data_IF_092701468753
#
_entry.id   IF_092701468753
#
_cell.length_a   1.000
_cell.length_b   1.000
_cell.length_c   1.000
_cell.angle_alpha   90.00
_cell.angle_beta   90.00
_cell.angle_gamma   90.00
#
_symmetry.space_group_name_H-M   'P 1'
#
loop_
_entity.id
_entity.type
_entity.pdbx_description
1 polymer ?
#
# COMPACT_ATOMS: atom_id res chain seq x y z
N UNK A 1 -11.89 9.64 -8.90
CA UNK A 1 -12.14 9.92 -7.37
C UNK A 1 -11.25 9.29 -6.48
N UNK A 2 -10.16 9.84 -5.78
CA UNK A 2 -9.14 9.29 -4.87
C UNK A 2 -9.42 9.66 -3.92
N UNK A 3 -9.41 9.20 -2.64
CA UNK A 3 -9.66 8.85 -1.23
C UNK A 3 -7.96 8.33 -0.53
N UNK A 4 -7.23 9.23 -0.11
CA UNK A 4 -6.28 9.69 0.98
C UNK A 4 -7.19 9.26 2.46
N UNK A 5 -6.25 7.73 2.49
CA UNK A 5 -6.55 7.06 3.82
C UNK A 5 -5.59 7.96 4.81
N UNK A 6 -6.00 8.38 5.86
CA UNK A 6 -5.34 8.63 6.95
C UNK A 6 -5.76 8.03 7.73
N UNK A 7 -4.61 7.36 8.75
CA UNK A 7 -4.32 6.69 9.80
C UNK A 7 -5.08 7.92 10.95
N UNK A 8 -6.36 7.96 11.53
CA UNK A 8 -6.67 8.79 12.33
C UNK A 8 -6.27 8.59 14.10
N UNK A 9 -5.45 9.04 14.43
CA UNK A 9 -4.61 9.23 15.35
C UNK A 9 -5.20 10.63 16.23
N UNK A 10 -6.22 10.69 17.18
CA UNK A 10 -7.37 11.95 17.07
C UNK A 10 -6.34 13.00 18.70
N UNK A 11 -6.33 13.91 18.08
CA UNK A 11 -5.44 15.25 18.75
C UNK A 11 -6.18 16.06 19.68
N UNK A 12 -7.24 15.62 20.57
CA UNK A 12 -7.99 16.43 21.10
C UNK A 12 -7.17 17.01 22.60
N UNK A 13 -6.71 17.83 22.93
CA UNK A 13 -6.45 18.64 23.92
C UNK A 13 -4.88 18.51 24.25
N UNK A 14 -3.85 19.54 24.01
CA UNK A 14 -3.83 20.19 25.22
C UNK A 14 -2.76 21.63 24.48
N UNK A 15 -2.64 23.03 24.89
CA UNK A 15 -1.95 24.41 25.05
C UNK A 15 -0.62 24.17 24.98
N UNK A 16 0.30 24.64 24.11
CA UNK A 16 1.90 25.22 24.58
C UNK A 16 2.93 25.21 25.94
N UNK A 17 3.91 24.48 25.86
CA UNK A 17 4.87 25.18 25.01
C UNK A 17 6.45 24.66 24.41
N UNK A 18 7.43 25.30 23.95
CA UNK A 18 8.18 24.31 23.26
C UNK A 18 9.46 24.16 24.03
N UNK A 19 9.75 22.95 23.53
CA UNK A 19 10.61 22.05 24.20
C UNK A 19 11.42 21.67 23.00
N UNK A 20 12.56 21.61 22.71
CA UNK A 20 13.56 21.60 21.41
C UNK A 20 13.82 19.30 21.77
N UNK A 21 13.19 18.89 21.61
CA UNK A 21 13.29 17.51 21.35
C UNK A 21 13.43 17.32 19.90
N UNK A 22 14.99 16.95 19.91
CA UNK A 22 15.30 16.07 18.39
C UNK A 22 14.14 15.66 17.61
N UNK A 23 13.43 16.37 17.19
CA UNK A 23 12.20 15.34 16.41
C UNK A 23 13.01 14.62 15.23
N UNK A 24 13.34 13.35 15.34
CA UNK A 24 13.26 12.43 14.40
C UNK A 24 12.13 12.31 14.25
N UNK A 25 11.30 13.18 12.81
CA UNK A 25 10.59 13.13 12.54
C UNK A 25 10.54 11.73 11.62
N UNK A 26 10.17 10.73 11.78
CA UNK A 26 9.80 9.05 11.06
C UNK A 26 9.04 10.09 10.06
N UNK A 27 10.13 9.71 8.83
CA UNK A 27 9.62 10.62 7.33
C UNK A 27 8.18 9.52 7.49
N UNK A 28 7.19 9.51 7.53
CA UNK A 28 5.93 9.10 7.46
C UNK A 28 6.22 8.56 5.75
N UNK A 29 5.78 6.82 5.39
CA UNK A 29 6.47 6.46 4.18
C UNK A 29 4.89 6.29 3.66
N UNK A 30 4.71 7.23 2.76
CA UNK A 30 3.48 7.33 2.33
C UNK A 30 3.37 6.04 0.57
N UNK A 31 2.51 5.79 0.64
CA UNK A 31 2.26 4.97 -0.37
C UNK A 31 0.94 5.14 -0.80
N UNK A 32 1.20 4.52 -2.35
CA UNK A 32 0.10 4.88 -3.02
C UNK A 32 -0.20 3.95 -3.48
N UNK A 33 -1.94 3.05 -3.29
CA UNK A 33 -2.58 2.05 -4.05
C UNK A 33 -3.74 2.42 -5.19
N UNK A 34 -2.96 1.95 -6.50
CA UNK A 34 -3.65 2.15 -7.33
C UNK A 34 -4.71 0.54 -7.64
N UNK A 35 -5.79 0.76 -7.79
CA UNK A 35 -6.84 -0.04 -7.95
C UNK A 35 -6.81 -0.66 -9.10
N UNK A 36 -5.88 -0.81 -10.13
CA UNK A 36 -5.43 -1.66 -11.31
C UNK A 36 -4.15 -2.60 -11.26
N UNK A 37 -4.67 -3.55 -11.44
CA UNK A 37 -3.75 -4.27 -12.04
C UNK A 37 -2.75 -4.04 -12.90
N UNK A 38 -1.91 -4.70 -13.15
CA UNK A 38 -0.67 -3.98 -14.55
C UNK A 38 -0.85 -5.29 -15.47
N UNK A 39 -1.31 -6.59 -15.33
CA UNK A 39 -1.51 -7.03 -16.14
C UNK A 39 -3.30 -7.64 -16.77
N UNK A 40 -2.96 -7.47 -18.19
CA UNK A 40 -4.23 -7.78 -19.25
C UNK A 40 -5.26 -9.12 -18.16
N UNK A 41 -6.47 -9.18 -18.02
CA UNK A 41 -7.18 -9.95 -17.77
C UNK A 41 -7.14 -10.39 -16.09
N UNK A 42 -6.12 -9.58 -15.37
CA UNK A 42 -5.89 -10.33 -13.76
C UNK A 42 -6.70 -9.00 -13.02
N UNK A 43 -7.29 -9.42 -12.21
CA UNK A 43 -7.89 -8.36 -11.21
C UNK A 43 -6.77 -8.01 -9.65
N UNK A 44 -6.63 -6.88 -9.82
CA UNK A 44 -5.51 -6.62 -8.83
C UNK A 44 -5.42 -4.98 -8.49
N UNK A 45 -4.18 -4.79 -7.82
CA UNK A 45 -3.63 -3.53 -7.65
C UNK A 45 -2.06 -3.53 -7.27
N UNK A 46 -1.67 -2.15 -7.52
CA UNK A 46 -0.20 -1.49 -7.58
C UNK A 46 -0.09 -0.79 -6.25
N UNK A 47 0.80 -0.98 -5.81
CA UNK A 47 1.56 0.12 -4.90
C UNK A 47 2.78 0.90 -4.90
N UNK A 48 2.62 1.94 -4.76
CA UNK A 48 3.67 3.16 -5.09
C UNK A 48 4.16 3.33 -4.08
N UNK A 49 5.59 3.62 -4.43
CA UNK A 49 6.11 4.68 -3.26
C UNK A 49 5.72 6.56 -3.22
N UNK A 50 6.23 7.12 -2.48
CA UNK A 50 6.30 8.48 -2.50
C UNK A 50 6.72 9.58 -3.36
N UNK A 51 7.45 8.07 -4.80
CA UNK A 51 8.64 8.90 -5.67
C UNK A 51 7.79 8.43 -6.54
N UNK A 52 6.60 7.41 -6.67
CA UNK A 52 6.21 6.95 -7.82
C UNK A 52 6.78 5.79 -8.28
N UNK A 53 7.82 4.75 -7.84
CA UNK A 53 7.89 3.85 -7.93
C UNK A 53 7.09 2.91 -7.47
N UNK A 54 7.14 1.67 -8.50
CA UNK A 54 6.63 0.62 -7.89
C UNK A 54 6.97 -0.11 -7.11
N UNK A 55 6.50 -0.09 -5.90
CA UNK A 55 7.23 -1.35 -4.56
C UNK A 55 6.30 -2.53 -4.75
N UNK A 56 5.52 -2.97 -4.91
CA UNK A 56 4.35 -4.06 -5.09
C UNK A 56 3.18 -4.31 -5.75
N UNK A 57 3.07 -4.86 -6.44
CA UNK A 57 2.07 -5.71 -7.03
C UNK A 57 0.87 -6.88 -6.56
N UNK A 58 -0.55 -7.06 -6.81
CA UNK A 58 -1.09 -7.74 -6.16
C UNK A 58 -1.85 -7.75 -7.10
N UNK A 59 -2.07 -9.59 -7.43
CA UNK A 59 -2.93 -9.89 -9.15
C UNK A 59 -3.62 -11.10 -8.65
N UNK A 60 -5.08 -11.21 -8.99
CA UNK A 60 -5.70 -12.39 -8.45
C UNK A 60 -5.24 -12.68 -10.30
N UNK A 61 -5.00 -13.93 -10.71
CA UNK A 61 -4.79 -14.46 -11.63
C UNK A 61 -6.05 -15.50 -11.88
N UNK A 62 -6.77 -15.07 -13.19
CA UNK A 62 -8.54 -15.95 -13.47
C UNK A 62 -7.80 -17.27 -13.78
N UNK A 63 -7.21 -17.92 -13.50
CA UNK A 63 -6.97 -19.31 -13.75
C UNK A 63 -7.64 -20.23 -12.55
N UNK A 64 -8.45 -21.11 -13.17
CA UNK A 64 -8.75 -22.68 -12.39
C UNK A 64 -9.68 -22.28 -11.21
N UNK A 65 -10.60 -20.91 -11.11
CA UNK A 65 -11.61 -20.87 -10.38
C UNK A 65 -11.37 -20.72 -8.35
N UNK A 66 -10.11 -20.52 -9.09
CA UNK A 66 -9.03 -20.69 -6.90
C UNK A 66 -8.80 -18.61 -7.21
N UNK A 67 -9.42 -18.76 -6.09
CA UNK A 67 -9.66 -17.20 -5.07
C UNK A 67 -8.06 -17.11 -4.74
N UNK A 68 -7.48 -17.07 -5.30
CA UNK A 68 -6.08 -16.98 -5.05
C UNK A 68 -5.42 -15.99 -5.68
N UNK A 69 -4.38 -15.26 -4.68
CA UNK A 69 -3.84 -13.65 -5.21
C UNK A 69 -2.63 -13.60 -4.37
N UNK A 70 -1.50 -13.17 -5.77
CA UNK A 70 -0.13 -13.57 -5.33
C UNK A 70 0.29 -11.60 -5.19
N UNK A 71 1.04 -11.68 -3.96
CA UNK A 71 1.75 -10.26 -3.89
C UNK A 71 3.48 -11.04 -4.13
N UNK A 72 3.43 -9.43 -5.28
CA UNK A 72 4.94 -9.60 -5.96
C UNK A 72 5.34 -8.55 -5.84
N UNK A 73 7.03 -8.70 -5.69
CA UNK A 73 7.85 -7.24 -5.33
C UNK A 73 7.99 -6.75 -7.58
N UNK A 74 8.10 -5.43 -7.42
CA UNK A 74 8.20 -4.80 -8.17
C UNK A 74 9.10 -5.27 -9.74
N UNK A 75 9.83 -6.77 -9.50
CA UNK A 75 10.67 -7.36 -10.41
C UNK A 75 9.22 -8.54 -10.86
N UNK A 76 7.97 -8.62 -10.43
CA UNK A 76 6.81 -9.65 -10.56
C UNK A 76 7.57 -11.00 -9.86
N UNK A 77 8.53 -11.05 -9.05
CA UNK A 77 8.55 -12.40 -8.13
C UNK A 77 7.79 -12.69 -7.04
N UNK A 78 7.28 -13.51 -7.14
CA UNK A 78 6.48 -14.00 -6.10
C UNK A 78 6.56 -13.75 -4.85
N UNK A 79 6.07 -12.70 -3.64
CA UNK A 79 6.46 -13.04 -2.28
C UNK A 79 5.42 -13.72 -1.51
N UNK A 80 4.06 -13.61 -1.47
CA UNK A 80 3.05 -14.58 -0.91
C UNK A 80 2.13 -14.66 -1.68
N UNK A 81 1.23 -15.92 -1.93
CA UNK A 81 0.40 -16.08 -2.32
C UNK A 81 -1.07 -16.22 -0.87
N UNK A 82 -2.06 -15.93 -1.22
CA UNK A 82 -2.97 -15.81 -0.21
C UNK A 82 -4.25 -16.40 -1.04
N UNK A 83 -5.56 -17.17 -0.42
CA UNK A 83 -6.02 -18.15 -0.69
C UNK A 83 -7.33 -18.07 0.07
N UNK A 84 -8.48 -17.54 -0.04
CA UNK A 84 -9.86 -17.50 0.63
C UNK A 84 -9.82 -19.19 1.28
N UNK A 85 -10.37 -19.36 2.36
CA UNK A 85 -10.71 -20.53 2.71
C UNK A 85 -12.40 -20.65 2.30
#
# INVERSE_FOLDING_TARGET
>A
MMRRVHSTASPEDRPFPAANDGEIAEKANTLTVWKKSLLFNCRGFTVFDGKGKLVFRVDKYDTDHRDEIVLMDAAGTPLLAMRKK
#
